data_IF_865976800664
#
_entry.id   IF_865976800664
#
_cell.length_a   1.000
_cell.length_b   1.000
_cell.length_c   1.000
_cell.angle_alpha   90.00
_cell.angle_beta   90.00
_cell.angle_gamma   90.00
#
_symmetry.space_group_name_H-M   'P 1'
#
loop_
_entity.id
_entity.type
_entity.pdbx_description
1 polymer ?
#
# COMPACT_ATOMS: atom_id res chain seq x y z
N UNK A 1 21.92 -5.18 6.15
CA UNK A 1 20.91 -4.95 6.11
C UNK A 1 19.97 -5.35 4.63
N UNK A 2 19.58 -6.26 4.20
CA UNK A 2 19.26 -6.52 3.22
C UNK A 2 18.16 -5.41 2.79
N UNK A 3 18.18 -4.30 1.83
CA UNK A 3 17.26 -3.33 1.31
C UNK A 3 16.15 -4.09 -0.09
N UNK A 4 14.95 -3.02 0.74
CA UNK A 4 14.31 -3.38 -0.15
C UNK A 4 14.80 -3.33 -1.80
N UNK A 5 14.02 -4.29 -2.53
CA UNK A 5 14.64 -4.70 -3.96
C UNK A 5 14.13 -3.35 -4.64
N UNK A 6 14.71 -3.00 -5.51
CA UNK A 6 13.99 -1.41 -6.49
C UNK A 6 13.41 -2.09 -7.25
N UNK A 7 12.05 -1.38 -7.43
CA UNK A 7 11.76 -1.87 -8.82
C UNK A 7 12.42 -0.77 -10.29
N UNK A 8 12.26 -1.43 -11.08
CA UNK A 8 12.86 -0.30 -12.40
C UNK A 8 11.50 0.78 -12.37
N UNK A 9 12.34 1.80 -12.91
CA UNK A 9 11.94 3.31 -13.02
C UNK A 9 10.62 3.48 -13.54
N UNK A 10 9.34 3.85 -13.18
CA UNK A 10 8.28 3.67 -13.30
C UNK A 10 8.00 4.86 -14.48
N UNK A 11 8.36 5.87 -14.95
CA UNK A 11 8.57 7.42 -15.73
C UNK A 11 7.29 7.51 -15.83
N UNK A 12 6.62 8.03 -14.62
CA UNK A 12 5.59 8.89 -14.09
C UNK A 12 4.43 8.03 -14.62
N UNK A 13 4.54 6.54 -14.48
CA UNK A 13 3.13 5.34 -14.99
C UNK A 13 2.30 5.90 -13.89
N UNK A 14 1.18 5.95 -14.24
CA UNK A 14 -0.43 5.86 -13.15
C UNK A 14 -0.60 4.66 -12.80
N UNK A 15 -0.72 4.69 -11.38
CA UNK A 15 -1.36 3.46 -10.75
C UNK A 15 -2.57 3.72 -9.57
N UNK A 16 -3.23 2.66 -9.46
CA UNK A 16 -3.61 3.34 -8.03
C UNK A 16 -4.06 2.58 -6.60
N UNK A 17 -4.65 3.04 -5.66
CA UNK A 17 -4.14 2.81 -4.38
C UNK A 17 -5.07 1.49 -3.55
N UNK A 18 -5.26 0.78 -3.90
CA UNK A 18 -6.40 -0.61 -3.21
C UNK A 18 -7.75 -0.43 -3.44
N UNK A 19 -8.53 0.06 -2.90
CA UNK A 19 -10.15 -0.09 -2.26
C UNK A 19 -10.64 0.69 -3.44
N UNK A 20 -11.43 0.18 -3.99
CA UNK A 20 -12.57 0.32 -5.16
C UNK A 20 -14.20 0.17 -4.87
N UNK A 21 -15.01 0.86 -5.19
CA UNK A 21 -16.43 0.72 -4.77
C UNK A 21 -17.22 -0.47 -5.72
N UNK A 22 -16.32 -1.32 -6.39
CA UNK A 22 -17.19 -2.46 -7.22
C UNK A 22 -17.48 -3.85 -6.18
N UNK A 23 -18.32 -4.79 -6.73
CA UNK A 23 -18.80 -5.48 -6.33
C UNK A 23 -19.05 -6.64 -6.94
N UNK A 24 -18.13 -6.65 -8.40
CA UNK A 24 -17.83 -7.44 -8.84
C UNK A 24 -16.44 -7.35 -9.63
N UNK A 25 -15.62 -8.48 -9.01
CA UNK A 25 -13.95 -8.90 -9.33
C UNK A 25 -13.62 -8.76 -10.57
N UNK A 26 -13.97 -9.47 -11.80
CA UNK A 26 -14.04 -9.20 -12.88
C UNK A 26 -14.14 -7.78 -13.55
N UNK A 27 -15.09 -7.03 -13.19
CA UNK A 27 -15.66 -5.82 -13.91
C UNK A 27 -13.94 -4.59 -13.40
N UNK A 28 -13.98 -4.96 -11.31
CA UNK A 28 -12.91 -4.62 -11.53
C UNK A 28 -11.17 -4.01 -11.81
N UNK A 29 -11.00 -5.69 -11.95
CA UNK A 29 -9.55 -5.86 -12.74
C UNK A 29 -9.57 -5.00 -14.01
N UNK A 30 -10.39 -5.81 -14.89
CA UNK A 30 -10.72 -5.02 -16.33
C UNK A 30 -10.88 -3.70 -16.12
N UNK A 31 -11.70 -2.96 -15.57
CA UNK A 31 -11.45 -1.44 -15.31
C UNK A 31 -9.83 -1.14 -15.18
N UNK A 32 -9.16 -1.69 -13.82
CA UNK A 32 -8.11 -1.51 -13.78
C UNK A 32 -6.84 -1.44 -14.61
N UNK A 33 -7.01 -2.79 -15.24
CA UNK A 33 -5.85 -3.20 -16.63
C UNK A 33 -6.29 -2.48 -17.91
N UNK A 34 -7.58 -1.67 -18.06
CA UNK A 34 -7.80 -0.99 -19.05
C UNK A 34 -7.20 0.43 -19.06
N UNK A 35 -7.12 1.31 -17.36
CA UNK A 35 -6.62 2.22 -17.07
C UNK A 35 -5.21 2.55 -16.66
N UNK A 36 -4.54 1.14 -16.41
CA UNK A 36 -2.97 0.98 -15.72
C UNK A 36 -2.85 0.09 -16.40
N UNK A 37 -2.50 -0.44 -17.68
CA UNK A 37 -1.93 -0.80 -18.04
C UNK A 37 0.08 -1.64 -17.89
N UNK A 38 0.33 -0.70 -17.80
CA UNK A 38 1.88 -0.84 -17.84
C UNK A 38 2.31 -0.98 -15.96
N UNK A 39 1.37 -0.64 -15.10
CA UNK A 39 1.56 -0.59 -13.61
C UNK A 39 0.28 -0.83 -12.79
N UNK A 40 -0.88 -1.71 -13.46
CA UNK A 40 -1.83 -1.98 -12.39
C UNK A 40 -1.27 -2.69 -11.54
N UNK A 41 -2.87 -2.13 -10.69
CA UNK A 41 -3.01 -2.42 -9.04
C UNK A 41 -4.15 -3.73 -8.86
N UNK A 42 -3.67 -4.48 -7.60
CA UNK A 42 -4.74 -5.39 -7.52
C UNK A 42 -6.07 -5.09 -6.99
N UNK A 43 -7.33 -4.77 -6.71
CA UNK A 43 -7.82 -3.81 -5.86
C UNK A 43 -8.87 -4.89 -4.70
N UNK A 44 -9.18 -3.99 -3.43
CA UNK A 44 -9.82 -4.55 -2.66
C UNK A 44 -11.26 -4.15 -2.69
N UNK A 45 -12.08 -4.89 -2.54
CA UNK A 45 -13.57 -4.61 -2.85
C UNK A 45 -14.44 -4.37 -1.15
N UNK A 46 -14.16 -3.37 -0.85
CA UNK A 46 -15.30 -3.47 0.19
C UNK A 46 -16.62 -3.60 0.35
N UNK A 47 -16.98 -2.95 -0.32
CA UNK A 47 -18.51 -2.79 -0.78
C UNK A 47 -19.11 -4.80 -0.99
N UNK A 48 -18.07 -5.54 -1.19
CA UNK A 48 -18.78 -6.69 -1.35
C UNK A 48 -18.91 -7.74 0.12
N UNK A 49 -18.55 -7.23 1.18
CA UNK A 49 -18.40 -7.43 2.25
C UNK A 49 -17.48 -6.81 3.27
N UNK A 50 -17.62 -6.91 3.91
CA UNK A 50 -16.52 -6.85 5.29
C UNK A 50 -15.62 -7.46 5.37
N UNK A 51 -15.52 -8.39 5.21
CA UNK A 51 -14.09 -9.46 5.17
C UNK A 51 -13.06 -8.84 3.77
N UNK A 52 -13.36 -7.81 3.33
CA UNK A 52 -12.76 -7.44 2.27
C UNK A 52 -12.17 -6.20 2.13
N UNK A 53 -12.29 -5.65 3.59
CA UNK A 53 -12.30 -4.13 4.12
C UNK A 53 -10.71 -4.13 4.56
N UNK A 54 -10.03 -3.32 4.56
CA UNK A 54 -8.85 -3.40 5.48
C UNK A 54 -8.72 -3.51 6.63
N UNK A 55 -7.72 -4.22 7.38
CA UNK A 55 -7.52 -5.69 8.59
C UNK A 55 -8.34 -6.61 8.40
N UNK A 56 -9.82 -6.44 8.22
CA UNK A 56 -10.20 -7.81 7.95
C UNK A 56 -9.42 -8.39 6.39
N UNK A 57 -9.52 -8.41 5.81
CA UNK A 57 -9.28 -9.02 4.38
C UNK A 57 -7.23 -9.48 5.00
N UNK A 58 -6.68 -9.36 5.82
CA UNK A 58 -5.33 -9.88 6.46
C UNK A 58 -5.67 -10.87 7.70
N UNK A 59 -6.76 -10.37 7.99
CA UNK A 59 -7.05 -10.92 9.51
C UNK A 59 -7.10 -12.72 9.92
N UNK A 60 -7.46 -13.42 8.63
CA UNK A 60 -7.78 -14.86 8.69
C UNK A 60 -6.53 -15.55 9.35
N UNK A 61 -5.34 -15.29 9.63
CA UNK A 61 -4.26 -16.07 10.07
C UNK A 61 -3.89 -15.29 11.51
N UNK A 62 -5.27 -14.32 11.56
CA UNK A 62 -4.55 -13.88 13.24
C UNK A 62 -4.80 -14.77 14.30
N UNK A 63 -3.64 -15.11 15.15
CA UNK A 63 -3.77 -16.05 16.53
C UNK A 63 -5.34 -14.96 17.27
N UNK A 64 -6.02 -16.07 17.94
CA UNK A 64 -6.94 -15.17 18.98
C UNK A 64 -8.05 -14.52 18.38
N UNK A 65 -7.96 -14.75 16.82
CA UNK A 65 -8.93 -13.72 16.10
C UNK A 65 -10.23 -14.12 16.50
N UNK A 66 -11.48 -13.10 16.37
CA UNK A 66 -12.75 -13.40 16.91
C UNK A 66 -13.48 -11.93 15.84
N UNK A 67 -14.64 -12.34 15.29
CA UNK A 67 -15.64 -11.45 14.98
C UNK A 67 -16.68 -11.27 16.00
N UNK A 68 -17.01 -10.25 16.18
CA UNK A 68 -17.97 -9.97 16.97
C UNK A 68 -18.86 -8.31 16.94
N UNK A 69 -20.03 -8.55 16.41
CA UNK A 69 -20.88 -7.16 16.33
C UNK A 69 -19.66 -6.38 15.30
N UNK A 70 -19.71 -7.22 14.42
CA UNK A 70 -18.69 -6.64 12.90
C UNK A 70 -17.35 -5.59 13.12
N UNK A 71 -16.55 -5.89 14.61
CA UNK A 71 -15.83 -5.69 14.67
C UNK A 71 -14.33 -6.87 14.52
N UNK A 72 -13.58 -6.89 14.35
CA UNK A 72 -12.49 -7.37 14.48
C UNK A 72 -11.63 -7.34 15.60
N UNK A 73 -11.66 -8.45 17.23
CA UNK A 73 -11.22 -8.21 18.25
C UNK A 73 -10.02 -9.53 18.10
N UNK A 74 -9.36 -9.27 19.17
CA UNK A 74 -7.88 -10.40 19.83
C UNK A 74 -8.79 -11.39 20.72
N UNK A 75 -8.94 -12.46 20.86
CA UNK A 75 -9.64 -13.15 22.66
C UNK A 75 -8.23 -13.37 23.53
N UNK A 76 -8.15 -12.40 23.98
CA UNK A 76 -7.24 -12.72 25.25
C UNK A 76 -7.48 -13.43 26.49
N UNK A 77 -8.89 -14.07 26.35
CA UNK A 77 -9.07 -14.84 27.60
C UNK A 77 -8.70 -16.49 27.37
N UNK A 78 -8.33 -16.91 26.18
CA UNK A 78 -7.64 -18.25 26.00
C UNK A 78 -6.12 -17.94 25.41
N UNK A 79 -5.50 -19.06 26.25
CA UNK A 79 -3.98 -19.37 25.63
C UNK A 79 -4.05 -19.59 24.12
N UNK A 80 -3.40 -18.26 23.28
CA UNK A 80 -2.72 -18.43 22.08
C UNK A 80 -1.39 -18.50 22.06
N UNK A 81 -0.92 -19.39 22.25
CA UNK A 81 1.15 -19.27 22.94
C UNK A 81 0.84 -20.62 21.86
N UNK A 82 0.55 -21.74 21.55
CA UNK A 82 0.67 -22.71 20.31
C UNK A 82 0.84 -22.04 18.96
N UNK A 83 -0.56 -21.10 18.69
CA UNK A 83 -0.32 -20.35 17.54
C UNK A 83 -0.08 -19.70 17.29
N UNK A 84 0.64 -18.84 18.15
CA UNK A 84 1.63 -17.36 17.87
C UNK A 84 3.07 -18.32 17.99
N UNK A 85 3.25 -19.26 18.26
CA UNK A 85 4.76 -20.23 17.83
C UNK A 85 4.85 -20.82 16.54
N UNK A 86 3.68 -21.43 15.93
CA UNK A 86 2.83 -21.92 14.79
C UNK A 86 3.51 -20.68 14.11
N UNK A 87 3.01 -19.31 13.93
CA UNK A 87 3.53 -17.87 13.03
C UNK A 87 4.65 -18.00 13.08
N UNK A 88 5.60 -18.18 13.80
CA UNK A 88 7.31 -18.11 14.84
C UNK A 88 7.74 -18.94 13.85
N UNK A 89 7.65 -20.28 13.64
CA UNK A 89 8.31 -21.23 13.12
C UNK A 89 7.53 -21.45 11.40
N UNK A 90 6.66 -20.70 11.02
CA UNK A 90 6.40 -20.75 9.74
C UNK A 90 6.98 -19.70 9.21
N UNK A 91 7.58 -18.39 9.92
CA UNK A 91 8.41 -17.39 9.71
C UNK A 91 9.73 -17.75 9.21
N UNK A 92 10.14 -18.89 10.27
CA UNK A 92 11.80 -19.05 10.32
C UNK A 92 11.96 -20.15 9.00
N UNK A 93 11.08 -21.03 9.19
CA UNK A 93 10.98 -22.27 7.91
C UNK A 93 10.49 -21.54 6.52
N UNK A 94 10.21 -19.91 6.59
CA UNK A 94 9.91 -19.69 5.03
C UNK A 94 8.45 -19.86 4.66
N UNK A 95 7.56 -21.03 5.67
CA UNK A 95 5.70 -21.34 5.25
C UNK A 95 4.64 -20.40 5.05
N UNK A 96 5.09 -20.11 3.49
CA UNK A 96 3.63 -18.79 3.71
C UNK A 96 2.60 -19.28 3.12
N UNK A 97 2.20 -20.92 2.82
CA UNK A 97 1.16 -21.59 2.28
C UNK A 97 0.27 -21.57 3.44
N UNK A 98 0.28 -21.54 4.41
CA UNK A 98 -1.13 -21.33 5.27
C UNK A 98 -1.77 -20.07 5.30
N UNK A 99 -0.58 -18.54 5.04
CA UNK A 99 -1.39 -17.46 4.69
C UNK A 99 -2.16 -17.37 3.40
N UNK A 100 -2.50 -17.95 2.69
CA UNK A 100 -3.49 -17.74 1.71
C UNK A 100 -4.21 -17.06 1.70
N UNK A 101 -4.66 -16.36 0.40
CA UNK A 101 -5.68 -15.26 0.86
C UNK A 101 -6.56 -15.93 0.47
N UNK A 102 -8.10 -16.18 0.77
CA UNK A 102 -9.49 -17.16 0.62
C UNK A 102 -9.77 -15.82 -0.45
N UNK A 103 -10.89 -16.49 -0.68
CA UNK A 103 -12.03 -15.67 -2.19
C UNK A 103 -13.18 -14.83 -0.94
N UNK A 104 -13.55 -15.13 0.30
CA UNK A 104 -13.75 -14.36 0.84
C UNK A 104 -13.31 -12.76 1.34
N UNK A 105 -11.90 -12.83 1.22
CA UNK A 105 -11.29 -11.89 2.15
C UNK A 105 -10.90 -10.83 0.81
N UNK A 106 -10.25 -11.38 -0.19
CA UNK A 106 -9.80 -11.00 -1.32
C UNK A 106 -10.11 -11.51 -3.05
N UNK A 107 -11.59 -11.11 -3.23
CA UNK A 107 -12.02 -11.55 -4.54
C UNK A 107 -11.22 -11.51 -5.70
N UNK A 108 -10.81 -10.00 -5.76
CA UNK A 108 -10.21 -9.72 -6.85
C UNK A 108 -8.45 -9.79 -7.30
N UNK A 109 -8.09 -10.37 -5.96
CA UNK A 109 -7.34 -10.79 -5.87
C UNK A 109 -7.22 -11.89 -6.83
N UNK A 110 -7.64 -13.04 -6.06
CA UNK A 110 -7.87 -14.61 -6.97
C UNK A 110 -8.35 -14.43 -8.29
N UNK A 111 -9.53 -13.56 -8.38
CA UNK A 111 -9.41 -13.19 -9.81
C UNK A 111 -8.67 -12.76 -10.86
N UNK A 112 -7.76 -11.91 -10.66
CA UNK A 112 -6.95 -11.41 -11.24
C UNK A 112 -5.74 -12.13 -11.56
N UNK A 113 -5.74 -13.57 -10.73
CA UNK A 113 -4.98 -14.60 -10.78
C UNK A 113 -5.12 -15.25 -11.76
N UNK A 114 -6.42 -15.75 -12.45
CA UNK A 114 -6.90 -16.18 -13.12
C UNK A 114 -6.66 -15.70 -14.59
N UNK A 115 -6.26 -14.53 -14.64
CA UNK A 115 -5.99 -13.83 -16.32
C UNK A 115 -4.74 -14.08 -17.02
N UNK A 116 -4.75 -13.50 -17.85
CA UNK A 116 -3.93 -13.65 -18.79
C UNK A 116 -3.85 -11.99 -19.41
N UNK A 117 -2.28 -11.77 -18.40
CA UNK A 117 -2.06 -10.49 -18.40
C UNK A 117 -0.51 -9.90 -18.74
N UNK A 118 -0.54 -9.13 -20.28
CA UNK A 118 0.82 -9.18 -21.12
C UNK A 118 1.14 -7.58 -21.06
N UNK A 119 2.72 -7.73 -21.18
CA UNK A 119 2.44 -5.87 -21.22
C UNK A 119 2.74 -4.86 -19.81
N UNK A 120 2.59 -5.55 -18.38
CA UNK A 120 2.71 -5.28 -17.04
C UNK A 120 4.25 -4.98 -16.61
N UNK A 121 4.36 -4.10 -16.63
CA UNK A 121 5.90 -4.09 -16.04
C UNK A 121 5.88 -4.13 -14.53
N UNK A 122 5.13 -3.98 -13.73
CA UNK A 122 4.65 -3.85 -12.25
C UNK A 122 3.27 -4.32 -12.22
N UNK A 123 3.36 -5.45 -11.23
CA UNK A 123 1.68 -6.13 -10.66
C UNK A 123 2.06 -5.18 -9.53
N UNK A 124 1.11 -4.74 -9.00
CA UNK A 124 1.27 -4.01 -7.37
C UNK A 124 -0.32 -4.71 -7.02
N UNK A 125 0.10 -4.96 -5.19
CA UNK A 125 -1.12 -5.36 -4.59
C UNK A 125 -0.86 -4.89 -3.15
N UNK A 126 -1.56 -4.28 -2.39
CA UNK A 126 -1.47 -3.68 -1.05
C UNK A 126 -2.03 -4.74 0.08
N UNK A 127 -1.58 -4.74 0.97
CA UNK A 127 -1.58 -5.77 2.36
C UNK A 127 -1.66 -4.54 3.77
N UNK A 128 -2.37 -4.68 5.11
CA UNK A 128 -2.89 -4.14 5.47
C UNK A 128 -1.26 -3.90 6.48
N UNK A 129 -0.40 -3.28 6.62
CA UNK A 129 0.82 -2.99 7.57
C UNK A 129 0.29 -3.35 9.24
N UNK A 130 1.58 -3.90 9.62
CA UNK A 130 1.20 -4.43 11.43
C UNK A 130 0.94 -3.41 12.13
N UNK A 131 1.32 -1.79 11.91
CA UNK A 131 1.02 -0.84 13.06
C UNK A 131 -0.22 -0.56 12.98
N UNK A 132 -1.32 -0.59 11.35
CA UNK A 132 -2.24 -0.51 11.39
C UNK A 132 -3.28 -1.66 11.64
N UNK A 133 -2.38 -2.68 11.60
CA UNK A 133 -3.27 -3.98 11.86
C UNK A 133 -3.56 -3.95 13.50
N UNK A 134 -2.37 -3.60 13.87
CA UNK A 134 -2.57 -3.82 15.56
C UNK A 134 -3.01 -2.86 16.03
N UNK A 135 -3.14 -1.63 15.61
CA UNK A 135 -3.82 -0.27 16.66
C UNK A 135 -5.27 -0.43 15.98
N UNK A 136 -5.65 -1.37 15.20
CA UNK A 136 -7.16 -1.27 14.76
C UNK A 136 -7.85 -2.71 15.20
N UNK A 137 -7.28 -3.43 15.53
CA UNK A 137 -7.43 -4.63 16.19
C UNK A 137 -7.28 -4.68 17.38
N UNK A 138 -8.22 -4.42 18.79
CA UNK A 138 -8.23 -4.55 20.42
C UNK A 138 -8.95 -5.86 20.89
N UNK A 139 -7.83 -6.20 22.02
CA UNK A 139 -8.66 -6.90 23.24
C UNK A 139 -9.89 -6.81 23.67
N UNK A 140 -10.75 -7.54 25.19
CA UNK A 140 -11.79 -7.55 25.61
C UNK A 140 -11.31 -6.07 26.84
N UNK A 141 -10.57 -5.30 27.17
CA UNK A 141 -10.69 -4.20 27.72
C UNK A 141 -9.99 -2.99 26.61
N UNK A 142 -10.41 -3.16 25.51
CA UNK A 142 -10.24 -2.20 24.21
C UNK A 142 -9.09 -1.43 23.79
N UNK A 143 -8.01 -2.19 24.33
CA UNK A 143 -6.45 -2.11 24.00
C UNK A 143 -5.95 -2.90 22.76
N UNK A 144 -4.96 -1.54 21.51
CA UNK A 144 -5.11 -1.81 21.22
C UNK A 144 -3.44 -3.27 20.88
N UNK A 145 -3.57 -4.35 20.29
CA UNK A 145 -2.61 -5.25 20.43
C UNK A 145 -1.27 -4.72 19.96
N UNK A 146 -0.97 -4.04 19.21
CA UNK A 146 -0.09 -3.43 18.73
C UNK A 146 0.54 -3.05 19.95
N UNK A 147 0.12 -2.38 21.17
CA UNK A 147 0.69 -2.41 22.51
C UNK A 147 1.17 -3.45 23.37
N UNK A 148 1.35 -4.78 22.86
CA UNK A 148 1.81 -5.96 23.24
C UNK A 148 3.13 -6.52 22.57
N UNK A 149 4.27 -6.30 22.90
CA UNK A 149 5.49 -6.35 22.44
C UNK A 149 5.60 -7.56 21.99
N UNK A 150 5.01 -8.63 22.16
CA UNK A 150 4.75 -10.11 21.35
C UNK A 150 3.48 -9.99 20.38
N UNK A 151 2.98 -9.57 20.53
CA UNK A 151 1.40 -9.74 19.96
C UNK A 151 2.16 -8.82 17.99
N UNK A 152 2.86 -7.72 18.44
CA UNK A 152 3.02 -6.73 17.68
C UNK A 152 4.25 -7.47 16.71
N UNK A 153 5.27 -8.20 17.54
CA UNK A 153 6.11 -8.91 16.96
C UNK A 153 5.43 -10.18 16.02
N UNK A 154 4.60 -11.09 16.48
CA UNK A 154 3.68 -11.84 15.76
C UNK A 154 2.98 -11.53 14.22
N UNK A 155 2.36 -10.46 14.75
CA UNK A 155 1.68 -9.55 13.88
C UNK A 155 2.53 -9.41 12.62
N UNK A 156 3.66 -8.85 12.88
CA UNK A 156 4.98 -8.26 11.78
C UNK A 156 5.23 -9.56 11.20
N UNK A 157 5.45 -10.92 11.85
CA UNK A 157 5.59 -12.49 11.05
C UNK A 157 4.46 -12.43 10.15
N UNK A 158 3.48 -12.52 10.93
CA UNK A 158 2.41 -13.12 10.25
C UNK A 158 1.81 -12.09 8.45
N UNK A 159 2.40 -10.95 8.94
CA UNK A 159 1.83 -9.73 7.65
C UNK A 159 2.95 -10.13 6.64
N UNK A 160 4.70 -10.86 7.09
CA UNK A 160 5.97 -10.85 6.39
C UNK A 160 5.24 -11.85 5.18
N UNK A 161 4.54 -12.81 6.34
CA UNK A 161 4.32 -14.24 5.17
C UNK A 161 3.27 -14.25 4.34
N UNK A 162 2.23 -13.52 4.49
CA UNK A 162 1.03 -12.90 3.99
C UNK A 162 1.48 -12.45 2.72
N UNK A 163 2.20 -11.51 3.00
CA UNK A 163 3.41 -10.43 1.93
C UNK A 163 3.54 -11.31 0.85
N UNK A 164 4.23 -12.17 1.50
CA UNK A 164 5.13 -12.82 0.55
C UNK A 164 4.36 -14.28 -0.11
N UNK A 165 3.47 -14.83 0.33
CA UNK A 165 2.15 -15.45 -0.05
C UNK A 165 2.11 -14.37 -2.12
N UNK A 166 1.38 -13.63 -1.15
CA UNK A 166 0.81 -12.37 -2.52
C UNK A 166 1.72 -12.53 -3.55
N UNK A 167 3.10 -12.08 -3.33
CA UNK A 167 3.86 -11.64 -3.81
C UNK A 167 4.08 -13.29 -4.90
N UNK A 168 4.64 -14.16 -3.89
CA UNK A 168 4.78 -15.65 -4.88
C UNK A 168 3.60 -15.89 -6.02
N UNK A 169 2.66 -15.87 -5.72
CA UNK A 169 0.80 -16.08 -6.48
C UNK A 169 0.90 -14.67 -7.56
N UNK A 170 1.76 -13.31 -7.49
CA UNK A 170 1.65 -12.56 -8.48
C UNK A 170 2.65 -13.00 -9.47
N UNK A 171 3.91 -13.90 -8.84
CA UNK A 171 5.08 -14.40 -9.75
C UNK A 171 4.77 -15.60 -10.77
N UNK A 172 3.89 -16.02 -10.22
CA UNK A 172 3.26 -17.41 -10.73
C UNK A 172 2.63 -17.52 -12.33
N UNK A 173 2.14 -16.30 -11.72
CA UNK A 173 1.07 -15.84 -13.02
C UNK A 173 1.31 -15.26 -14.22
N UNK A 174 1.99 -15.71 -15.14
CA UNK A 174 2.33 -14.80 -16.35
C UNK A 174 3.24 -13.75 -16.43
N UNK A 175 3.82 -13.56 -17.55
CA UNK A 175 4.44 -12.30 -18.54
C UNK A 175 4.66 -10.91 -17.44
N UNK A 176 4.51 -10.86 -16.16
CA UNK A 176 4.78 -9.71 -15.38
C UNK A 176 6.37 -9.53 -15.41
N UNK A 177 7.06 -8.73 -15.65
CA UNK A 177 8.69 -8.25 -14.96
C UNK A 177 8.71 -8.44 -13.61
N UNK A 178 8.06 -7.46 -13.02
CA UNK A 178 7.97 -7.04 -11.52
C UNK A 178 7.03 -7.37 -10.24
N UNK A 179 7.08 -7.99 -9.22
CA UNK A 179 5.88 -7.41 -8.31
C UNK A 179 6.15 -6.04 -7.33
N UNK A 180 5.05 -5.82 -6.85
CA UNK A 180 5.19 -4.65 -5.72
C UNK A 180 3.87 -4.92 -4.27
N UNK A 181 4.52 -5.43 -3.47
CA UNK A 181 3.57 -5.83 -2.56
C UNK A 181 3.65 -3.71 -1.41
N UNK A 182 2.34 -3.39 -1.18
CA UNK A 182 2.23 -1.87 -0.31
C UNK A 182 2.26 -2.28 0.66
N UNK A 183 2.49 -2.34 2.05
CA UNK A 183 1.89 -1.87 3.66
C UNK A 183 1.31 -0.23 3.39
N UNK A 184 -0.18 -0.89 3.89
CA UNK A 184 -1.30 0.00 3.83
C UNK A 184 -0.89 0.51 5.47
N UNK A 185 -0.26 1.81 5.98
CA UNK A 185 -0.09 2.48 7.04
C UNK A 185 -0.34 3.72 7.68
N UNK A 186 -1.87 3.80 7.37
CA UNK A 186 -2.23 4.76 7.72
C UNK A 186 -2.08 5.39 9.28
N UNK A 187 -1.86 4.62 9.96
CA UNK A 187 -1.67 4.95 11.87
C UNK A 187 0.14 5.21 11.85
N UNK A 188 0.66 5.05 10.96
CA UNK A 188 2.42 6.12 11.14
C UNK A 188 1.70 7.39 10.99
N UNK A 189 0.51 7.84 10.71
CA UNK A 189 0.51 9.18 11.24
C UNK A 189 0.75 9.62 12.21
N UNK A 190 0.41 8.48 13.49
CA UNK A 190 0.71 9.03 14.94
C UNK A 190 2.30 8.58 15.28
N UNK A 191 3.03 8.49 14.28
CA UNK A 191 4.43 8.60 14.64
C UNK A 191 5.03 9.58 15.53
N UNK A 192 5.58 9.94 16.64
CA UNK A 192 5.77 11.03 17.42
C UNK A 192 4.14 11.52 18.05
N UNK A 193 3.34 11.10 17.85
CA UNK A 193 2.23 11.23 18.89
C UNK A 193 2.54 11.00 20.13
N UNK A 194 2.31 12.00 21.32
CA UNK A 194 2.22 11.97 22.90
C UNK A 194 0.85 10.70 23.41
N UNK A 195 -0.24 11.14 22.43
CA UNK A 195 -1.32 10.65 23.27
C UNK A 195 -1.70 9.14 22.33
N UNK A 196 -1.02 8.70 21.13
CA UNK A 196 -1.00 7.66 20.26
C UNK A 196 0.16 7.44 20.31
N UNK A 197 1.34 6.75 21.02
CA UNK A 197 2.22 6.48 21.18
C UNK A 197 2.70 5.36 20.20
N UNK A 198 3.56 5.56 18.74
CA UNK A 198 3.90 4.52 17.69
C UNK A 198 5.55 4.47 18.47
N UNK A 199 5.96 2.88 18.42
CA UNK A 199 7.67 2.72 18.82
C UNK A 199 8.19 2.54 17.59
N UNK A 200 9.29 3.46 17.10
CA UNK A 200 9.54 3.70 15.70
C UNK A 200 11.05 2.04 15.80
N UNK A 201 11.51 1.98 16.86
CA UNK A 201 12.12 0.54 16.60
C UNK A 201 11.27 -0.42 16.68
N UNK A 202 10.02 -0.79 17.03
CA UNK A 202 9.00 -1.48 16.87
C UNK A 202 8.33 -1.33 15.30
N UNK A 203 8.66 -0.45 14.96
CA UNK A 203 8.13 -0.32 13.03
C UNK A 203 9.00 -0.50 12.51
N UNK A 204 10.35 -0.28 12.65
CA UNK A 204 11.68 -0.41 11.86
C UNK A 204 11.75 -2.54 12.14
N UNK A 205 11.26 -3.15 13.42
CA UNK A 205 11.82 -4.38 13.05
C UNK A 205 10.87 -4.92 12.57
N UNK A 206 9.47 -4.76 12.75
CA UNK A 206 8.26 -5.56 11.56
C UNK A 206 8.49 -5.21 10.10
N UNK A 207 9.30 -3.78 9.74
CA UNK A 207 9.60 -3.37 8.84
C UNK A 207 10.70 -4.35 8.21
N UNK A 208 11.71 -4.87 9.25
CA UNK A 208 12.91 -5.77 8.26
C UNK A 208 12.13 -6.89 8.59
N UNK A 209 11.27 -7.68 9.10
CA UNK A 209 10.59 -8.91 9.11
C UNK A 209 10.25 -9.17 7.73
N UNK A 210 9.47 -7.84 7.22
CA UNK A 210 8.65 -8.35 6.11
C UNK A 210 9.86 -8.10 4.94
N UNK A 211 10.84 -7.32 5.31
CA UNK A 211 12.00 -7.06 4.02
C UNK A 211 12.33 -8.45 4.06
N UNK A 212 12.86 -9.15 4.58
CA UNK A 212 13.46 -10.04 4.63
C UNK A 212 12.93 -11.20 3.95
N UNK A 213 11.43 -11.17 3.92
CA UNK A 213 10.66 -12.49 3.27
C UNK A 213 10.46 -12.18 1.57
N UNK A 214 10.00 -10.54 1.76
CA UNK A 214 9.49 -9.97 0.43
C UNK A 214 10.50 -9.99 -0.86
N UNK A 215 10.60 -10.41 -1.89
CA UNK A 215 11.64 -10.63 -2.83
C UNK A 215 11.84 -9.40 -3.93
N UNK A 216 10.63 -9.17 -4.46
CA UNK A 216 10.02 -7.79 -4.91
C UNK A 216 10.45 -6.43 -4.51
N UNK A 217 9.55 -5.58 -4.79
CA UNK A 217 9.43 -4.44 -4.78
C UNK A 217 8.26 -4.66 -3.38
N UNK A 218 8.73 -3.79 -2.27
CA UNK A 218 8.08 -3.00 -1.10
C UNK A 218 8.25 -1.90 -1.04
N UNK A 219 6.77 -1.58 -0.82
CA UNK A 219 6.41 -0.33 -0.31
C UNK A 219 5.80 0.33 0.69
N UNK A 220 5.18 1.20 1.10
CA UNK A 220 4.91 1.89 2.02
C UNK A 220 3.53 3.59 1.43
N UNK A 221 2.37 2.82 2.17
CA UNK A 221 1.40 4.04 1.79
C UNK A 221 0.98 4.45 3.01
N UNK A 222 0.77 6.27 2.98
CA UNK A 222 0.22 6.63 4.03
C UNK A 222 -0.68 8.10 3.60
N UNK A 223 -1.82 7.92 3.94
CA UNK A 223 -2.36 8.86 3.07
C UNK A 223 -2.62 10.24 4.32
N UNK A 224 -1.84 9.77 5.09
CA UNK A 224 -1.63 11.79 6.15
C UNK A 224 -0.24 11.95 6.66
N UNK A 225 0.15 12.98 6.92
CA UNK A 225 1.03 13.72 7.06
C UNK A 225 1.79 12.44 8.36
N UNK A 226 3.20 12.02 8.42
CA UNK A 226 3.89 11.56 9.11
C UNK A 226 5.21 11.93 9.67
N UNK A 227 5.83 11.17 9.92
CA UNK A 227 7.63 11.82 10.27
C UNK A 227 8.09 10.74 8.93
N UNK A 228 8.31 11.37 7.60
CA UNK A 228 8.50 11.25 6.67
C UNK A 228 10.43 10.63 6.28
N UNK A 229 10.97 11.11 7.67
CA UNK A 229 11.97 10.92 7.35
C UNK A 229 12.61 9.90 7.94
N UNK A 230 11.98 9.27 8.88
CA UNK A 230 11.75 7.90 9.84
C UNK A 230 11.56 7.08 8.46
N UNK A 231 10.06 7.43 7.75
CA UNK A 231 9.71 6.01 6.95
C UNK A 231 11.04 6.24 5.99
N UNK A 232 11.29 7.18 5.30
CA UNK A 232 12.72 6.86 4.34
C UNK A 232 13.58 6.05 4.70
N UNK A 233 13.92 6.43 5.87
CA UNK A 233 15.10 5.87 6.66
C UNK A 233 14.64 3.97 6.14
N UNK A 234 13.44 3.82 5.99
CA UNK A 234 13.73 2.30 6.15
C UNK A 234 13.51 1.86 4.98
N UNK A 235 13.82 2.86 3.58
CA UNK A 235 14.31 2.48 2.50
C UNK A 235 13.22 0.83 1.51
N UNK A 236 11.84 1.79 1.59
CA UNK A 236 11.38 1.18 0.16
C UNK A 236 11.52 1.54 -0.40
N UNK A 237 11.17 0.55 -1.67
CA UNK A 237 10.92 0.87 -2.77
C UNK A 237 10.37 1.94 -3.32
N UNK A 238 8.61 2.12 -2.89
CA UNK A 238 8.04 3.28 -3.26
C UNK A 238 7.28 3.55 -1.76
N UNK A 239 7.48 4.98 -1.99
CA UNK A 239 6.95 5.58 -0.98
C UNK A 239 5.29 6.03 -1.41
N UNK A 240 4.03 5.74 -1.14
CA UNK A 240 3.15 6.41 -1.63
C UNK A 240 2.14 7.28 -0.57
N UNK A 241 1.90 8.64 -1.14
CA UNK A 241 1.19 9.89 -0.56
C UNK A 241 0.36 10.29 -0.66
N UNK A 242 -0.64 10.48 0.07
CA UNK A 242 -1.74 12.26 -0.42
C UNK A 242 -0.66 13.01 -0.57
N UNK A 243 -0.28 13.30 -2.04
CA UNK A 243 0.25 14.91 -2.43
C UNK A 243 -0.60 16.29 -2.41
N UNK A 244 -1.52 15.49 -2.96
CA UNK A 244 -2.94 16.34 -3.05
C UNK A 244 -3.38 16.98 -1.83
N UNK A 245 -3.19 16.58 -0.64
CA UNK A 245 -3.48 17.35 1.13
C UNK A 245 -2.18 17.28 1.87
N UNK A 246 -1.22 17.20 1.33
CA UNK A 246 0.13 16.65 2.37
C UNK A 246 1.37 17.42 1.55
N UNK A 247 1.43 17.37 0.41
CA UNK A 247 2.59 17.51 0.05
C UNK A 247 3.38 19.09 0.25
N UNK A 248 3.41 19.96 0.84
CA UNK A 248 3.90 20.85 1.75
C UNK A 248 4.80 20.30 2.52
N UNK A 249 3.98 19.76 3.70
CA UNK A 249 4.63 18.94 5.00
C UNK A 249 5.98 17.83 4.22
N UNK A 250 5.33 16.93 2.95
CA UNK A 250 6.05 16.14 2.25
C UNK A 250 7.43 17.12 1.80
N UNK A 251 7.52 17.84 1.42
CA UNK A 251 8.84 18.58 0.86
C UNK A 251 9.06 19.35 1.91
N UNK A 252 8.96 19.36 3.49
CA UNK A 252 9.96 20.10 4.22
C UNK A 252 11.01 18.81 4.33
N UNK A 253 10.64 17.88 3.84
CA UNK A 253 12.08 16.49 3.86
C UNK A 253 12.46 16.47 2.36
N UNK A 254 12.64 17.69 1.51
CA UNK A 254 13.29 17.87 0.18
C UNK A 254 14.57 16.94 0.31
N UNK A 255 15.60 17.35 0.69
CA UNK A 255 16.99 16.19 1.04
C UNK A 255 17.12 15.39 0.57
N UNK A 256 16.05 14.49 2.03
CA UNK A 256 16.04 13.62 2.60
C UNK A 256 14.91 12.40 1.11
N UNK A 257 13.78 12.92 0.57
CA UNK A 257 13.74 12.43 -0.69
C UNK A 257 14.44 12.68 -1.85
N UNK A 258 15.21 13.93 -2.35
CA UNK A 258 15.88 14.00 -3.08
C UNK A 258 17.19 12.42 -3.35
N UNK A 259 17.89 12.39 -2.04
CA UNK A 259 18.31 11.08 -1.72
C UNK A 259 17.92 10.10 -1.74
N UNK A 260 16.68 9.46 -1.01
CA UNK A 260 15.60 8.83 -1.69
C UNK A 260 15.35 8.55 -3.29
N UNK A 261 14.89 9.53 -3.93
CA UNK A 261 15.16 9.22 -5.54
C UNK A 261 16.13 8.79 -6.24
N UNK A 262 17.30 9.76 -5.84
CA UNK A 262 19.30 9.28 -6.48
C UNK A 262 19.37 7.79 -6.29
N UNK A 263 18.94 7.23 -5.15
CA UNK A 263 19.52 5.60 -4.68
C UNK A 263 18.40 4.74 -5.19
N UNK A 264 17.69 5.25 -6.04
CA UNK A 264 16.18 4.44 -6.93
C UNK A 264 15.25 4.38 -6.24
N UNK A 265 14.70 5.10 -5.11
CA UNK A 265 13.43 5.05 -4.43
C UNK A 265 12.53 5.96 -5.49
N UNK A 266 11.58 5.27 -5.24
CA UNK A 266 10.00 5.99 -6.08
C UNK A 266 9.01 6.25 -5.22
N UNK A 267 8.71 7.60 -5.87
CA UNK A 267 7.22 8.50 -5.04
C UNK A 267 6.06 8.41 -5.52
N UNK A 268 5.14 7.99 -4.92
CA UNK A 268 3.85 7.84 -5.75
C UNK A 268 2.94 9.06 -4.85
N UNK A 269 2.68 9.72 -6.04
CA UNK A 269 2.33 10.94 -5.44
C UNK A 269 0.92 10.98 -6.22
N UNK A 270 0.14 11.03 -4.81
CA UNK A 270 -1.49 11.34 -4.44
C UNK A 270 -2.12 12.57 -5.07
N UNK A 271 -2.10 12.75 -6.48
CA UNK A 271 -2.11 13.91 -6.63
C UNK A 271 -3.69 14.61 -7.42
N UNK A 272 -4.21 13.29 -7.43
CA UNK A 272 -5.99 13.19 -7.39
C UNK A 272 -6.82 12.90 -6.49
N UNK A 273 -7.69 13.44 -5.72
CA UNK A 273 -8.20 13.50 -4.65
C UNK A 273 -8.66 12.24 -4.65
N UNK A 274 -8.71 11.08 -3.78
CA UNK A 274 -10.15 9.97 -3.67
C UNK A 274 -11.17 10.11 -3.27
N UNK A 275 -11.21 11.03 -2.94
CA UNK A 275 -13.08 12.13 -2.33
C UNK A 275 -13.66 12.25 -3.72
N UNK A 276 -14.97 11.60 -4.00
CA UNK A 276 -15.62 12.36 -5.55
C UNK A 276 -15.86 13.67 -5.36
N UNK A 277 -16.36 14.22 -3.84
CA UNK A 277 -16.62 15.47 -3.65
C UNK A 277 -15.42 16.46 -4.12
N UNK A 278 -14.27 16.33 -3.33
CA UNK A 278 -13.15 16.70 -3.76
C UNK A 278 -12.92 17.06 -5.07
N UNK A 279 -12.94 15.74 -5.43
CA UNK A 279 -12.36 15.66 -6.94
C UNK A 279 -13.27 16.76 -7.97
N UNK A 280 -14.58 16.92 -7.72
CA UNK A 280 -15.86 17.22 -8.45
C UNK A 280 -15.48 18.47 -8.96
N UNK A 281 -14.69 19.09 -7.73
CA UNK A 281 -14.37 20.51 -7.88
C UNK A 281 -12.40 20.71 -8.74
N UNK A 282 -12.42 20.20 -8.89
CA UNK A 282 -10.85 20.09 -9.49
C UNK A 282 -11.18 19.65 -11.42
N UNK A 283 -10.19 20.05 -12.00
CA UNK A 283 -9.99 19.79 -13.49
C UNK A 283 -8.74 18.76 -13.46
N UNK A 284 -8.48 17.99 -14.91
CA UNK A 284 -7.04 17.37 -14.66
C UNK A 284 -6.30 18.78 -15.16
N UNK A 285 -6.21 19.79 -15.74
CA UNK A 285 -5.53 20.69 -15.61
C UNK A 285 -5.23 21.51 -14.06
N UNK A 286 -6.00 21.64 -13.29
CA UNK A 286 -5.92 21.90 -11.91
C UNK A 286 -4.43 20.90 -11.33
N UNK A 287 -5.34 19.80 -11.75
CA UNK A 287 -4.56 18.47 -10.87
C UNK A 287 -2.81 18.49 -11.35
N UNK A 288 -3.06 18.42 -12.49
CA UNK A 288 -1.49 18.52 -13.61
C UNK A 288 -0.81 19.27 -13.44
N UNK A 289 -0.97 21.10 -12.87
CA UNK A 289 -0.29 21.94 -12.45
C UNK A 289 -0.04 21.84 -11.49
N UNK A 290 -0.61 21.14 -10.28
CA UNK A 290 -0.04 20.49 -8.45
C UNK A 290 1.32 19.89 -8.87
N UNK A 291 1.18 18.53 -9.85
CA UNK A 291 2.18 17.83 -10.29
C UNK A 291 3.60 18.41 -10.46
N UNK A 292 3.60 19.45 -11.45
CA UNK A 292 4.59 20.47 -11.70
C UNK A 292 5.35 21.71 -10.74
N UNK A 293 4.00 21.99 -10.10
CA UNK A 293 4.15 22.42 -9.03
C UNK A 293 5.09 21.62 -7.94
N UNK A 294 4.99 20.74 -7.83
CA UNK A 294 5.64 20.12 -6.60
C UNK A 294 7.20 19.57 -7.33
N UNK A 295 7.35 19.17 -8.66
CA UNK A 295 8.40 19.35 -9.40
C UNK A 295 9.40 20.62 -9.43
N UNK A 296 8.53 21.07 -9.54
CA UNK A 296 9.27 23.02 -9.73
C UNK A 296 10.20 23.03 -7.99
N UNK A 297 9.30 22.77 -7.59
CA UNK A 297 9.97 23.03 -5.61
C UNK A 297 11.09 22.14 -5.71
N UNK A 298 11.34 20.99 -5.62
CA UNK A 298 12.07 20.10 -5.77
C UNK A 298 13.17 20.25 -7.03
N UNK A 299 13.08 20.80 -7.60
CA UNK A 299 14.31 20.92 -8.73
C UNK A 299 15.81 21.71 -9.12
N UNK A 300 15.79 22.17 -7.55
CA UNK A 300 17.00 22.33 -7.12
C UNK A 300 17.60 21.57 -6.50
N UNK A 301 17.33 20.36 -5.83
CA UNK A 301 17.19 19.05 -5.15
C UNK A 301 17.54 17.73 -5.84
N UNK A 302 16.50 17.80 -7.15
CA UNK A 302 16.12 16.52 -8.08
C UNK A 302 16.22 16.91 -9.39
N UNK A 303 16.70 16.86 -10.17
CA UNK A 303 16.93 17.26 -11.53
C UNK A 303 15.49 16.53 -12.23
N UNK A 304 14.57 17.55 -12.94
CA UNK A 304 13.46 17.06 -13.53
C UNK A 304 13.08 15.38 -13.87
N UNK A 305 14.31 15.12 -15.12
CA UNK A 305 14.30 13.81 -15.48
C UNK A 305 14.41 12.41 -14.20
N UNK A 306 15.45 13.15 -13.56
CA UNK A 306 14.67 11.68 -12.46
C UNK A 306 13.33 11.73 -11.57
N UNK A 307 12.61 13.38 -11.51
CA UNK A 307 11.93 13.15 -10.49
C UNK A 307 10.68 12.21 -11.42
N UNK A 308 10.70 12.93 -12.64
CA UNK A 308 9.78 12.39 -13.69
C UNK A 308 9.60 10.40 -13.81
N UNK A 309 11.28 10.05 -13.70
CA UNK A 309 11.64 8.70 -13.85
C UNK A 309 11.27 7.91 -12.16
N UNK A 310 11.73 8.49 -11.46
CA UNK A 310 11.12 7.77 -10.20
C UNK A 310 9.97 8.16 -9.40
N UNK A 311 9.08 8.81 -10.21
CA UNK A 311 7.43 9.04 -9.86
C UNK A 311 6.61 8.35 -10.69
N UNK A 312 5.60 8.14 -9.59
CA UNK A 312 4.02 7.34 -10.08
C UNK A 312 3.07 8.38 -9.90
N UNK A 313 2.16 8.49 -10.61
CA UNK A 313 0.68 9.34 -10.75
C UNK A 313 -0.47 8.47 -10.12
N UNK A 314 -0.99 9.05 -8.72
CA UNK A 314 -2.02 7.91 -7.70
C UNK A 314 -2.96 8.64 -7.77
N UNK A 315 -4.33 8.41 -7.50
CA UNK A 315 -5.34 8.85 -6.25
C UNK A 315 -4.47 9.49 -5.17
N UNK A 316 -5.06 9.82 -4.52
CA UNK A 316 -4.95 10.30 -2.82
C UNK A 316 -4.53 8.70 -1.89
N UNK A 317 -6.08 7.93 -1.87
CA UNK A 317 -5.99 7.05 -1.50
C UNK A 317 -6.75 5.76 -1.99
N UNK A 318 -7.24 4.75 -1.48
CA UNK A 318 -8.48 4.01 -2.09
C UNK A 318 -9.78 4.75 -2.33
N UNK A 319 -10.34 4.53 -3.29
CA UNK A 319 -11.48 5.08 -3.63
C UNK A 319 -12.53 4.55 -3.44
N UNK A 320 -13.49 4.85 -1.95
CA UNK A 320 -14.13 3.80 -1.36
C UNK A 320 -15.67 4.59 -1.47
N UNK A 321 -15.42 5.85 -1.22
CA UNK A 321 -16.80 6.53 -1.51
C UNK A 321 -17.39 7.33 -2.47
N UNK A 322 -16.81 6.81 -3.41
CA UNK A 322 -17.63 7.44 -4.64
C UNK A 322 -18.40 6.31 -5.56
N UNK A 323 -19.32 6.14 -6.57
CA UNK A 323 -20.10 5.17 -7.35
C UNK A 323 -18.62 4.63 -8.14
N UNK A 324 -18.79 3.37 -9.15
CA UNK A 324 -18.00 3.27 -9.77
C UNK A 324 -17.69 4.08 -11.14
N UNK A 325 -18.76 4.64 -11.16
CA UNK A 325 -18.33 5.66 -12.70
C UNK A 325 -17.83 6.71 -12.00
N UNK A 326 -17.92 7.52 -10.72
CA UNK A 326 -17.26 8.44 -10.20
C UNK A 326 -15.63 7.72 -9.55
N UNK A 327 -15.53 6.26 -9.81
CA UNK A 327 -14.08 5.71 -9.50
C UNK A 327 -13.36 5.79 -10.91
N UNK A 328 -14.30 5.59 -11.95
CA UNK A 328 -14.02 5.60 -13.39
C UNK A 328 -12.92 7.08 -13.49
N UNK A 329 -13.94 8.00 -13.09
CA UNK A 329 -13.27 9.01 -13.66
C UNK A 329 -11.78 9.74 -12.87
N UNK A 330 -12.04 9.34 -11.38
CA UNK A 330 -10.57 9.45 -10.75
C UNK A 330 -9.81 9.10 -11.23
N UNK A 331 -9.72 7.64 -11.37
CA UNK A 331 -8.57 6.77 -11.98
C UNK A 331 -8.31 7.24 -13.45
N UNK A 332 -8.97 7.85 -14.31
CA UNK A 332 -9.00 8.39 -15.62
C UNK A 332 -8.22 9.47 -15.89
N UNK A 333 -8.64 10.55 -14.56
CA UNK A 333 -7.88 11.42 -14.15
C UNK A 333 -5.92 11.35 -13.80
N UNK A 334 -6.33 10.30 -13.34
CA UNK A 334 -4.14 9.89 -12.77
C UNK A 334 -3.89 9.41 -14.14
N UNK A 335 -4.54 8.51 -14.81
CA UNK A 335 -3.84 8.04 -15.96
C UNK A 335 -3.80 9.01 -16.91
N UNK A 336 -4.27 10.11 -17.62
CA UNK A 336 -4.49 11.17 -18.01
C UNK A 336 -3.33 12.43 -17.69
N UNK A 337 -2.73 12.57 -16.56
CA UNK A 337 -1.91 12.95 -15.64
C UNK A 337 -0.81 12.51 -16.07
N UNK A 338 -0.66 11.40 -15.75
CA UNK A 338 0.50 10.57 -16.36
C UNK A 338 0.63 10.65 -17.99
N UNK A 339 -0.26 10.10 -18.92
CA UNK A 339 -0.06 10.61 -20.36
C UNK A 339 0.42 11.95 -20.46
N UNK A 340 -0.01 12.62 -20.40
CA UNK A 340 0.91 13.91 -20.29
C UNK A 340 1.99 14.59 -19.99
N UNK A 341 2.42 14.04 -18.48
CA UNK A 341 3.94 13.93 -18.40
C UNK A 341 5.01 13.58 -19.32
N UNK A 342 4.25 12.23 -19.44
CA UNK A 342 5.57 10.85 -20.22
C UNK A 342 5.51 11.84 -21.60
N UNK A 343 4.27 12.14 -22.51
CA UNK A 343 4.30 12.52 -23.99
C UNK A 343 5.06 14.02 -23.91
N UNK A 344 5.59 14.84 -22.69
CA UNK A 344 6.01 16.30 -22.68
C UNK A 344 7.58 15.82 -22.93
N UNK A 345 7.75 14.64 -22.40
CA UNK A 345 9.32 14.18 -22.20
C UNK A 345 9.58 13.36 -23.12
N UNK A 346 9.23 12.96 -24.22
CA UNK A 346 9.10 12.23 -25.42
C UNK A 346 9.53 13.01 -26.49
#
# INVERSE_FOLDING_TARGET
MDMAKMIPAPHSCATGVGALPHTDPAQANSDVLSLFPEFPFIPTLPDRGQLESIVFNDSEQLPGRVIRDDRLLFDSTKDQTAAMEQVYMDYVEGNYAPYALHKEYASAFLEMMTRHISGVRVLKCQVTGPVTFGMQVVDAVKRPIYYDAQLADVLSKMIALKARWCEAEMKTKTGICETLVVLNEPYLASLGSSVVPVDKETVRAGWNDIASLVKGGLGIHCCSNTDWEFVISLNPSVISIDAYATAKEFLLYADSVAAYMERGGVVAWGIVPAEYKLFATETVDSLYKRYLDIRTQLSSRVPERLFDAQSLVTPSCGIRFADRDGSLRIMGAAAEISCRIRTQNS
#
